data_IF_795853617022
#
_entry.id   IF_795853617022
#
_cell.length_a   1.000
_cell.length_b   1.000
_cell.length_c   1.000
_cell.angle_alpha   90.00
_cell.angle_beta   90.00
_cell.angle_gamma   90.00
#
_symmetry.space_group_name_H-M   'P 1'
#
loop_
_entity.id
_entity.type
_entity.pdbx_description
1 polymer ?
#
# COMPACT_ATOMS: atom_id res chain seq x y z
N UNK A 1 39.24 4.48 12.13
CA UNK A 1 38.07 5.59 12.77
C UNK A 1 37.43 5.02 14.18
N UNK A 2 36.80 5.87 15.00
CA UNK A 2 35.64 5.55 15.92
C UNK A 2 34.62 5.79 15.14
N UNK A 3 33.32 4.48 15.33
CA UNK A 3 32.09 4.76 15.03
C UNK A 3 31.33 5.52 16.20
N UNK A 4 30.76 6.08 15.27
CA UNK A 4 29.92 6.87 15.75
C UNK A 4 28.35 6.67 16.76
N UNK A 5 27.71 6.18 17.32
CA UNK A 5 26.62 6.25 18.18
C UNK A 5 25.50 6.70 18.10
N UNK A 6 24.16 6.52 17.38
CA UNK A 6 23.24 7.92 16.74
C UNK A 6 22.24 7.09 17.51
N UNK A 7 21.58 7.90 18.90
CA UNK A 7 20.35 6.69 19.48
C UNK A 7 19.43 6.61 18.69
N UNK A 8 18.29 6.43 19.09
CA UNK A 8 17.03 6.18 18.95
C UNK A 8 16.28 7.52 19.99
N UNK A 9 15.66 8.12 19.81
CA UNK A 9 15.24 9.37 20.27
C UNK A 9 13.47 9.75 20.38
N UNK A 10 13.09 10.22 21.57
CA UNK A 10 11.83 10.59 21.42
C UNK A 10 10.60 10.42 22.18
N UNK A 11 9.22 10.46 22.92
CA UNK A 11 8.64 10.68 23.81
C UNK A 11 8.35 8.89 23.97
N UNK A 12 8.22 8.55 25.55
CA UNK A 12 7.95 7.69 26.04
C UNK A 12 6.23 6.95 25.60
N UNK A 13 6.17 8.11 25.66
CA UNK A 13 4.52 7.72 25.17
C UNK A 13 3.58 8.31 23.85
N UNK A 14 5.03 8.07 22.61
CA UNK A 14 4.79 8.82 21.15
C UNK A 14 3.61 7.75 20.77
N UNK A 15 2.94 8.48 19.87
CA UNK A 15 2.08 7.85 18.62
C UNK A 15 2.39 7.25 17.67
N UNK A 16 2.94 7.70 17.14
CA UNK A 16 4.17 7.63 16.11
C UNK A 16 5.68 7.42 16.26
N UNK A 17 5.88 5.89 15.99
CA UNK A 17 6.95 6.06 15.35
C UNK A 17 8.16 6.04 14.07
N UNK A 18 8.39 6.67 13.56
CA UNK A 18 9.19 6.58 12.55
C UNK A 18 11.00 6.50 12.25
N UNK A 19 11.03 5.12 11.26
CA UNK A 19 11.58 4.13 11.44
C UNK A 19 12.45 4.56 10.20
N UNK A 20 13.59 4.58 10.57
CA UNK A 20 14.83 4.89 8.78
C UNK A 20 16.11 3.68 8.83
N UNK A 21 16.90 3.88 7.24
CA UNK A 21 17.81 2.92 7.44
C UNK A 21 19.05 2.81 8.56
N UNK A 22 19.56 4.40 8.27
CA UNK A 22 20.48 4.24 9.30
C UNK A 22 20.78 6.21 9.26
N UNK A 23 21.79 5.97 10.36
CA UNK A 23 22.34 7.59 10.45
C UNK A 23 23.26 8.07 9.15
N UNK A 24 22.99 9.19 8.61
CA UNK A 24 23.82 9.64 7.73
C UNK A 24 25.05 10.54 7.93
N UNK A 25 25.98 11.40 7.53
CA UNK A 25 26.52 11.97 8.20
C UNK A 25 26.12 13.47 9.30
N UNK A 26 25.16 13.67 9.11
CA UNK A 26 24.57 14.65 9.68
C UNK A 26 24.02 14.22 10.93
N UNK A 27 23.60 13.12 10.85
CA UNK A 27 23.03 12.40 11.63
C UNK A 27 23.97 11.90 12.85
N UNK A 28 25.33 11.32 12.45
CA UNK A 28 26.51 10.74 13.16
C UNK A 28 27.22 11.98 13.56
N UNK A 29 27.61 12.93 13.17
CA UNK A 29 28.28 14.27 13.59
C UNK A 29 27.18 14.78 15.27
N UNK A 30 26.09 14.96 14.78
CA UNK A 30 25.15 15.25 15.61
C UNK A 30 24.32 14.83 16.22
N UNK A 31 24.88 12.89 16.66
CA UNK A 31 24.14 12.02 17.43
C UNK A 31 22.47 12.84 17.29
N UNK A 32 21.74 12.51 16.07
CA UNK A 32 20.65 12.67 16.31
C UNK A 32 20.05 12.14 14.79
N UNK A 33 19.02 11.12 14.79
CA UNK A 33 18.38 10.37 13.68
C UNK A 33 17.92 11.28 13.10
N UNK A 34 17.44 11.33 11.79
CA UNK A 34 16.81 12.26 11.22
C UNK A 34 17.00 13.76 11.54
N UNK A 35 18.49 14.37 11.74
CA UNK A 35 18.46 15.37 12.31
C UNK A 35 17.93 16.83 11.35
N UNK A 36 17.51 17.23 11.57
CA UNK A 36 16.52 18.27 11.04
C UNK A 36 17.22 19.52 10.11
N UNK A 37 18.52 19.45 10.23
CA UNK A 37 19.11 20.73 9.27
C UNK A 37 19.64 19.62 8.08
N UNK A 38 19.59 17.73 8.28
CA UNK A 38 19.99 17.03 7.02
C UNK A 38 18.49 16.94 6.01
N UNK A 39 19.11 16.88 4.70
CA UNK A 39 17.97 16.71 3.56
C UNK A 39 17.39 15.89 4.00
N UNK A 40 17.34 14.58 4.42
CA UNK A 40 16.52 13.78 4.34
C UNK A 40 15.58 14.25 6.22
N UNK A 41 16.02 14.93 7.25
CA UNK A 41 15.19 15.12 8.09
C UNK A 41 14.66 16.24 8.00
N UNK A 42 15.17 17.44 7.23
CA UNK A 42 14.58 18.55 6.55
C UNK A 42 12.78 18.07 6.02
N UNK A 43 13.07 17.35 5.57
CA UNK A 43 11.72 17.16 4.81
C UNK A 43 10.93 16.48 5.34
N UNK A 44 11.00 15.40 6.24
CA UNK A 44 10.55 14.66 7.56
C UNK A 44 9.63 15.58 8.20
N UNK A 45 10.78 16.77 9.12
CA UNK A 45 9.87 17.64 9.92
C UNK A 45 9.25 18.45 8.97
N UNK A 46 9.19 19.21 7.68
CA UNK A 46 8.05 20.16 7.03
C UNK A 46 7.11 19.16 6.60
N UNK A 47 6.91 17.75 6.36
CA UNK A 47 5.77 17.20 6.11
C UNK A 47 4.92 16.64 7.52
N UNK A 48 5.85 16.50 8.47
CA UNK A 48 5.11 15.85 10.08
C UNK A 48 4.45 17.43 10.03
N UNK A 49 5.15 18.79 10.42
CA UNK A 49 4.64 19.99 10.71
C UNK A 49 3.42 20.26 9.37
N UNK A 50 3.28 19.87 8.46
CA UNK A 50 2.18 20.33 7.15
C UNK A 50 1.31 19.46 7.70
N UNK A 51 1.34 18.42 8.27
CA UNK A 51 0.17 17.33 9.02
C UNK A 51 -0.15 17.35 10.16
N UNK A 52 0.11 18.78 10.65
CA UNK A 52 -0.39 18.67 12.55
C UNK A 52 0.39 18.06 13.31
N UNK A 53 2.05 17.54 12.91
CA UNK A 53 2.88 17.20 13.66
C UNK A 53 3.98 18.13 14.08
N UNK A 54 4.61 18.23 15.22
CA UNK A 54 5.34 18.40 16.04
C UNK A 54 6.46 17.15 15.93
N UNK A 55 8.03 17.42 15.76
CA UNK A 55 8.69 16.45 15.86
C UNK A 55 8.83 16.10 17.07
N UNK A 56 8.78 16.89 18.37
CA UNK A 56 9.18 16.26 19.14
C UNK A 56 7.95 15.25 19.53
N UNK A 57 7.14 15.13 19.17
CA UNK A 57 5.62 14.54 19.27
C UNK A 57 6.08 13.20 19.24
N UNK A 58 6.84 12.82 18.18
CA UNK A 58 7.54 11.53 17.41
C UNK A 58 8.38 11.13 17.87
N UNK A 59 8.33 9.72 18.01
CA UNK A 59 9.53 8.92 18.18
C UNK A 59 10.28 8.29 16.79
N UNK A 60 11.35 8.96 16.73
CA UNK A 60 12.16 8.78 15.83
C UNK A 60 13.10 7.60 15.77
N UNK A 61 13.69 6.85 14.91
CA UNK A 61 15.01 5.53 15.12
C UNK A 61 15.06 4.73 13.78
N UNK A 62 16.43 4.54 14.09
CA UNK A 62 16.72 3.68 12.54
C UNK A 62 16.49 1.74 12.66
N UNK A 63 17.29 1.10 12.18
CA UNK A 63 17.27 -0.36 11.88
C UNK A 63 18.89 -0.45 12.20
N UNK A 64 19.84 0.78 12.55
CA UNK A 64 21.27 0.60 13.05
C UNK A 64 21.47 1.69 13.75
N UNK A 65 21.85 1.53 14.90
CA UNK A 65 22.48 2.79 15.25
C UNK A 65 23.84 3.40 14.75
N UNK A 66 24.65 3.15 13.76
CA UNK A 66 25.98 3.47 13.13
C UNK A 66 25.82 3.76 11.74
N UNK A 67 26.14 4.58 11.07
CA UNK A 67 26.31 5.20 9.76
C UNK A 67 26.94 3.91 8.80
N UNK A 68 25.67 3.38 7.95
CA UNK A 68 26.42 2.29 7.31
C UNK A 68 27.79 2.28 6.34
N UNK A 69 27.64 3.29 5.89
CA UNK A 69 28.66 3.45 5.14
C UNK A 69 29.03 5.21 4.68
N UNK A 70 30.72 5.65 3.95
CA UNK A 70 30.39 6.87 3.65
C UNK A 70 29.43 7.13 2.53
N UNK A 71 28.94 6.35 1.96
CA UNK A 71 27.86 6.53 0.48
C UNK A 71 26.46 6.09 1.35
N UNK A 72 26.31 5.75 3.00
CA UNK A 72 25.01 5.87 3.34
C UNK A 72 24.25 4.94 3.12
N UNK A 73 24.71 3.93 1.80
CA UNK A 73 23.64 2.64 1.52
C UNK A 73 23.76 1.68 2.17
N UNK A 74 22.98 1.23 2.95
CA UNK A 74 22.11 0.17 4.11
C UNK A 74 22.31 -0.80 3.80
N UNK A 75 22.58 -1.36 2.50
CA UNK A 75 23.21 -2.98 2.21
C UNK A 75 24.80 -2.92 2.24
N UNK A 76 25.50 -1.93 2.45
CA UNK A 76 26.46 -2.14 2.55
C UNK A 76 26.98 -2.05 4.28
N UNK A 77 26.06 -2.01 5.60
CA UNK A 77 26.11 -1.68 6.95
C UNK A 77 26.40 -3.15 7.22
N UNK A 78 26.91 -2.87 8.24
CA UNK A 78 27.51 -4.47 9.21
C UNK A 78 26.55 -5.48 9.44
N UNK A 79 26.66 -6.46 9.11
CA UNK A 79 25.53 -7.78 10.45
C UNK A 79 25.29 -7.48 11.32
N UNK A 80 26.43 -7.13 12.30
CA UNK A 80 26.30 -7.16 14.07
C UNK A 80 25.49 -5.84 14.06
N UNK A 81 26.01 -4.69 13.56
CA UNK A 81 25.50 -3.55 13.64
C UNK A 81 23.93 -3.04 13.63
N UNK A 82 23.06 -4.35 12.21
CA UNK A 82 22.04 -3.86 11.89
C UNK A 82 21.31 -5.28 12.75
N UNK A 83 21.69 -5.82 13.22
CA UNK A 83 21.33 -7.00 13.94
C UNK A 83 20.98 -6.71 15.58
N UNK A 84 22.02 -6.16 16.16
CA UNK A 84 22.06 -5.58 17.39
C UNK A 84 21.04 -4.17 17.54
N UNK A 85 20.73 -3.52 16.16
CA UNK A 85 20.08 -2.01 16.04
C UNK A 85 18.61 -2.62 15.96
N UNK A 86 18.25 -3.77 15.57
CA UNK A 86 17.21 -4.06 15.08
C UNK A 86 16.56 -4.77 16.40
N UNK A 87 17.64 -5.37 17.00
CA UNK A 87 16.85 -5.57 18.76
C UNK A 87 16.87 -4.79 19.55
N UNK A 88 17.63 -3.52 19.52
CA UNK A 88 17.37 -2.74 20.28
C UNK A 88 16.09 -1.59 20.06
N UNK A 89 15.62 -1.89 18.89
CA UNK A 89 14.75 -1.03 18.38
C UNK A 89 13.21 -1.78 18.63
N UNK A 90 12.97 -3.03 18.70
CA UNK A 90 12.41 -4.07 18.94
C UNK A 90 12.14 -4.12 20.50
N UNK A 91 13.03 -3.78 20.85
CA UNK A 91 13.02 -3.39 23.02
C UNK A 91 12.56 -2.03 22.85
N UNK A 92 12.65 -1.21 22.35
CA UNK A 92 12.53 -0.05 22.70
C UNK A 92 11.12 0.25 21.95
N UNK A 93 10.19 -0.49 20.73
CA UNK A 93 8.98 -0.52 20.37
C UNK A 93 7.93 -1.04 21.06
N UNK A 94 8.26 -2.23 21.70
CA UNK A 94 7.43 -3.00 22.73
C UNK A 94 7.49 -2.24 23.94
N UNK A 95 8.30 -1.35 24.46
CA UNK A 95 8.32 -0.84 25.23
C UNK A 95 7.06 0.43 25.47
N UNK A 96 7.34 1.29 24.29
CA UNK A 96 6.93 2.59 24.08
C UNK A 96 4.84 2.47 23.85
N UNK A 97 4.93 0.93 22.76
CA UNK A 97 3.76 1.11 22.41
C UNK A 97 3.47 1.93 21.20
N UNK A 98 3.51 2.22 20.46
CA UNK A 98 3.09 3.46 19.27
C UNK A 98 2.01 2.51 18.70
N UNK A 99 1.26 3.57 18.26
CA UNK A 99 0.05 3.31 17.86
C UNK A 99 0.24 2.83 16.24
N UNK A 100 0.95 3.80 15.47
CA UNK A 100 1.53 3.06 14.39
C UNK A 100 3.04 3.44 14.07
N UNK A 101 3.59 2.51 13.46
CA UNK A 101 4.91 2.65 12.54
C UNK A 101 5.26 3.11 11.38
N UNK A 102 5.64 4.65 10.74
CA UNK A 102 5.76 4.76 9.78
C UNK A 102 7.54 4.13 9.55
N UNK A 103 7.46 3.21 8.49
CA UNK A 103 8.74 2.46 7.74
C UNK A 103 9.16 2.84 7.22
N UNK A 104 9.72 4.23 6.74
CA UNK A 104 10.65 5.02 6.07
C UNK A 104 11.69 3.96 4.81
N UNK A 105 11.28 3.91 3.72
CA UNK A 105 12.00 2.84 2.47
C UNK A 105 12.46 1.76 2.82
N UNK A 106 12.73 0.92 1.77
CA UNK A 106 12.22 -0.29 1.60
C UNK A 106 13.43 -1.22 2.94
N UNK A 107 14.29 -1.07 3.15
CA UNK A 107 14.86 -1.82 4.79
C UNK A 107 13.99 -1.63 5.71
N UNK A 108 13.60 -1.00 6.32
CA UNK A 108 12.55 -0.21 7.16
C UNK A 108 11.20 -1.70 7.57
N UNK A 109 10.30 -1.37 6.00
CA UNK A 109 9.29 -2.29 5.53
C UNK A 109 9.80 -3.65 5.57
N UNK A 110 11.24 -3.63 4.82
CA UNK A 110 11.32 -5.50 4.70
C UNK A 110 11.88 -6.03 6.71
N UNK A 111 12.51 -4.90 7.14
CA UNK A 111 12.90 -5.46 8.37
C UNK A 111 11.20 -5.57 9.67
N UNK A 112 10.35 -4.55 9.47
CA UNK A 112 8.97 -4.48 10.11
C UNK A 112 8.46 -5.35 9.92
N UNK A 113 8.01 -6.10 8.48
CA UNK A 113 7.04 -6.18 8.24
C UNK A 113 7.17 -7.40 7.05
N UNK A 114 8.36 -8.19 6.61
CA UNK A 114 8.62 -9.05 5.83
C UNK A 114 8.44 -8.76 4.07
N UNK A 115 7.94 -7.47 4.19
CA UNK A 115 7.52 -7.47 2.84
C UNK A 115 8.61 -6.65 1.93
N UNK A 116 8.71 -7.37 0.85
CA UNK A 116 9.57 -6.71 0.22
C UNK A 116 9.27 -6.68 -1.55
N UNK A 117 9.87 -6.44 -2.72
CA UNK A 117 10.14 -6.45 -4.37
C UNK A 117 10.31 -8.14 -4.34
N UNK A 118 10.03 -8.54 -5.57
CA UNK A 118 10.27 -10.00 -5.92
C UNK A 118 11.28 -9.60 -7.33
N UNK A 119 12.49 -10.24 -7.80
CA UNK A 119 13.20 -10.69 -8.63
C UNK A 119 13.26 -12.14 -9.30
N UNK A 120 12.80 -11.94 -10.65
CA UNK A 120 12.87 -13.41 -10.87
C UNK A 120 12.47 -14.36 -10.10
N UNK A 121 11.32 -14.44 -9.60
CA UNK A 121 10.05 -14.86 -8.90
C UNK A 121 10.86 -15.02 -7.46
N UNK A 122 11.46 -14.51 -6.83
CA UNK A 122 12.17 -14.83 -5.37
C UNK A 122 12.27 -13.40 -4.67
N UNK A 123 12.01 -13.35 -3.59
CA UNK A 123 11.88 -12.06 -2.51
C UNK A 123 13.41 -11.67 -2.75
N UNK A 124 13.04 -10.49 -2.73
CA UNK A 124 14.10 -8.87 -2.76
C UNK A 124 14.37 -8.20 -1.87
N UNK A 125 14.86 -8.40 -0.59
CA UNK A 125 14.58 -7.46 0.65
C UNK A 125 15.47 -6.16 -0.16
N UNK A 126 15.06 -5.10 0.42
CA UNK A 126 15.68 -3.67 0.17
C UNK A 126 14.98 -2.94 -0.93
N UNK A 127 14.13 -3.78 -1.74
CA UNK A 127 12.93 -3.54 -3.20
C UNK A 127 11.90 -3.75 -2.45
N UNK A 128 11.03 -2.80 -3.31
CA UNK A 128 9.58 -2.67 -3.42
C UNK A 128 8.31 -1.68 -2.92
N UNK A 129 9.43 -0.77 -2.21
CA UNK A 129 8.79 0.53 -1.64
C UNK A 129 7.90 0.97 -2.55
N UNK A 130 8.11 1.58 -4.12
CA UNK A 130 7.03 1.96 -4.94
C UNK A 130 5.52 0.89 -4.70
N UNK A 131 5.75 -0.14 -4.75
CA UNK A 131 4.38 -1.23 -4.40
C UNK A 131 3.82 -0.74 -2.91
N UNK A 132 4.42 -1.27 -1.60
CA UNK A 132 4.33 -0.98 -0.34
C UNK A 132 3.81 -0.04 0.27
N UNK A 133 4.39 0.92 -0.01
CA UNK A 133 3.65 2.47 0.40
C UNK A 133 2.31 2.81 0.41
N UNK A 134 2.38 3.87 1.82
CA UNK A 134 0.83 3.52 2.17
C UNK A 134 0.24 2.26 2.55
N UNK A 135 0.60 1.48 2.37
CA UNK A 135 0.35 -0.13 2.62
C UNK A 135 0.23 -0.06 4.08
N UNK A 136 -1.09 -0.95 5.00
CA UNK A 136 -1.33 -0.54 6.74
C UNK A 136 -0.70 -2.28 6.86
N UNK A 137 0.00 -2.60 7.31
CA UNK A 137 0.81 -3.91 7.41
C UNK A 137 1.03 -4.16 9.13
N UNK A 138 0.86 -5.61 9.42
CA UNK A 138 1.43 -6.16 11.09
C UNK A 138 3.07 -6.18 11.16
N UNK A 139 3.10 -5.46 12.28
CA UNK A 139 4.44 -5.86 12.41
C UNK A 139 5.24 -6.96 12.80
N UNK A 140 6.51 -7.24 12.37
CA UNK A 140 6.86 -8.84 13.00
C UNK A 140 8.14 -9.10 13.99
N UNK A 141 8.37 -7.51 14.20
CA UNK A 141 9.40 -7.99 14.91
C UNK A 141 8.56 -8.32 16.76
N UNK A 142 9.64 -9.18 17.49
CA UNK A 142 9.12 -10.33 18.31
C UNK A 142 8.91 -8.67 19.52
N UNK A 143 7.98 -9.13 20.30
CA UNK A 143 7.21 -8.62 21.60
C UNK A 143 6.55 -7.02 20.48
N UNK A 144 6.55 -6.82 19.30
CA UNK A 144 5.80 -5.67 18.69
C UNK A 144 4.17 -6.49 17.82
N UNK A 145 3.87 -7.60 18.38
CA UNK A 145 2.95 -8.09 17.75
C UNK A 145 1.51 -7.22 18.46
N UNK A 146 0.71 -6.95 17.14
CA UNK A 146 -0.09 -5.42 17.16
C UNK A 146 0.24 -4.30 16.68
N UNK A 147 1.44 -4.41 16.72
CA UNK A 147 1.72 -3.16 16.50
C UNK A 147 1.32 -2.94 14.84
N UNK A 148 0.66 -1.96 14.34
CA UNK A 148 0.58 -1.64 12.77
C UNK A 148 1.89 -1.00 12.31
N UNK A 149 1.86 -1.04 11.06
CA UNK A 149 3.63 -0.30 10.07
C UNK A 149 2.96 0.44 8.54
N UNK A 150 3.01 1.52 8.71
CA UNK A 150 2.61 2.14 7.23
C UNK A 150 3.73 2.21 6.85
N UNK A 151 4.19 1.51 5.59
CA UNK A 151 5.36 1.67 4.53
C UNK A 151 5.03 3.28 4.00
N UNK A 152 6.32 4.03 3.92
CA UNK A 152 6.63 5.09 3.11
C UNK A 152 7.44 5.57 2.75
N UNK A 153 8.19 6.43 1.27
CA UNK A 153 8.96 6.48 0.89
C UNK A 153 10.11 7.08 1.83
N UNK A 154 11.70 6.47 1.53
CA UNK A 154 12.29 7.18 2.83
C UNK A 154 12.67 8.83 2.26
N UNK A 155 12.56 9.69 3.63
CA UNK A 155 12.57 11.35 2.95
C UNK A 155 14.15 11.45 2.57
N UNK A 156 15.02 11.13 2.62
CA UNK A 156 16.23 11.23 1.30
C UNK A 156 16.03 10.74 0.04
N UNK A 157 15.36 9.87 -0.44
CA UNK A 157 14.65 9.66 -1.87
C UNK A 157 14.02 11.04 -1.90
N UNK A 158 12.75 11.06 -1.17
CA UNK A 158 11.90 12.33 -1.89
C UNK A 158 13.16 13.31 -2.38
N UNK A 159 14.20 14.01 -1.03
CA UNK A 159 14.69 15.09 -1.43
C UNK A 159 15.47 14.95 -2.61
N UNK A 160 15.82 13.75 -3.20
CA UNK A 160 16.27 13.77 -4.72
C UNK A 160 15.84 13.80 -5.77
N UNK A 161 14.19 13.19 -5.38
CA UNK A 161 12.97 13.46 -6.74
C UNK A 161 11.70 14.06 -5.63
N UNK A 162 11.90 15.37 -5.90
CA UNK A 162 10.92 16.27 -5.42
C UNK A 162 9.02 16.14 -5.84
N UNK A 163 9.05 15.31 -6.93
CA UNK A 163 8.11 14.72 -7.25
C UNK A 163 7.36 13.93 -6.54
N UNK A 164 7.95 13.00 -5.91
CA UNK A 164 7.34 12.43 -4.90
C UNK A 164 6.87 12.83 -3.20
N UNK A 165 7.04 14.28 -3.42
CA UNK A 165 6.54 14.67 -2.27
C UNK A 165 5.39 15.09 -1.87
N UNK A 166 4.28 14.75 -2.63
CA UNK A 166 2.91 14.86 -2.31
C UNK A 166 2.26 13.48 -2.17
N UNK A 167 2.95 12.22 -2.88
CA UNK A 167 2.71 11.07 -2.02
C UNK A 167 3.22 10.68 -0.61
N UNK A 168 4.38 10.87 -0.65
CA UNK A 168 4.95 11.18 0.58
C UNK A 168 3.98 12.09 1.52
N UNK A 169 3.47 13.22 1.90
CA UNK A 169 2.90 13.51 1.99
C UNK A 169 1.42 12.95 2.50
N UNK A 170 0.56 12.45 1.75
CA UNK A 170 -0.61 11.58 1.73
C UNK A 170 -0.01 10.48 2.68
N UNK A 171 1.27 9.55 2.61
CA UNK A 171 1.36 8.34 3.26
C UNK A 171 1.92 9.15 4.92
N UNK A 172 2.76 10.05 4.90
CA UNK A 172 2.51 11.15 6.81
C UNK A 172 0.69 11.07 7.07
N UNK A 173 -0.29 11.58 6.37
CA UNK A 173 -1.10 12.33 6.52
C UNK A 173 -1.72 10.33 7.15
N UNK A 174 -1.82 10.00 6.48
CA UNK A 174 -2.30 8.38 7.08
C UNK A 174 -1.73 7.97 7.79
N UNK A 175 -0.31 8.20 7.88
CA UNK A 175 0.17 8.06 9.50
C UNK A 175 -0.44 8.57 10.75
N UNK A 176 -0.68 10.01 10.54
CA UNK A 176 -1.74 11.18 11.70
C UNK A 176 -2.75 10.43 11.41
N UNK A 177 -3.62 9.94 10.81
CA UNK A 177 -5.02 9.35 10.98
C UNK A 177 -4.87 7.97 11.62
N UNK A 178 -3.61 7.00 11.63
CA UNK A 178 -3.58 5.92 11.96
C UNK A 178 -3.26 6.35 13.18
N UNK A 179 -2.60 6.88 13.78
CA UNK A 179 -1.77 6.98 15.43
C UNK A 179 -2.89 7.20 16.43
N UNK A 180 -4.23 7.64 15.87
CA UNK A 180 -5.22 7.82 16.65
C UNK A 180 -5.62 6.38 17.39
N UNK A 181 -5.74 5.70 16.92
CA UNK A 181 -6.16 4.20 17.29
C UNK A 181 -5.31 2.72 17.36
N UNK A 182 -4.91 1.99 17.59
CA UNK A 182 -3.71 1.23 17.91
C UNK A 182 -3.97 -0.04 16.68
N UNK A 183 -5.03 -0.51 16.62
CA UNK A 183 -5.98 -1.37 16.12
C UNK A 183 -5.46 -1.45 14.35
N UNK A 184 -5.43 -2.40 14.26
CA UNK A 184 -4.72 -2.62 12.47
C UNK A 184 -6.49 -2.91 11.57
N UNK A 185 -7.08 -2.08 11.00
CA UNK A 185 -8.29 -2.01 10.85
C UNK A 185 -8.01 -2.16 9.19
N UNK A 186 -8.43 -3.17 9.23
CA UNK A 186 -8.03 -3.57 7.41
C UNK A 186 -9.57 -4.37 6.83
N UNK A 187 -9.87 -4.08 5.51
CA UNK A 187 -11.22 -3.87 5.33
C UNK A 187 -11.60 -5.83 5.03
N UNK A 188 -12.28 -6.38 5.69
CA UNK A 188 -12.85 -7.38 5.30
C UNK A 188 -13.37 -7.84 4.34
N UNK A 189 -13.27 -8.12 3.15
CA UNK A 189 -14.10 -8.44 2.10
C UNK A 189 -15.14 -9.54 2.27
N UNK A 190 -16.06 -10.10 1.60
CA UNK A 190 -17.07 -10.69 1.44
C UNK A 190 -16.85 -11.41 0.08
N UNK A 191 -16.11 -12.37 -0.52
CA UNK A 191 -15.74 -12.56 -1.67
C UNK A 191 -16.95 -13.87 -2.03
N UNK A 192 -17.53 -14.12 -3.09
CA UNK A 192 -17.68 -15.58 -4.19
C UNK A 192 -17.14 -15.71 -5.35
N UNK A 193 -16.70 -16.57 -5.29
CA UNK A 193 -15.66 -16.67 -6.30
C UNK A 193 -16.81 -17.84 -6.99
N UNK A 194 -16.93 -18.24 -8.16
CA UNK A 194 -17.34 -18.72 -9.04
C UNK A 194 -18.84 -19.56 -8.75
N UNK A 195 -19.68 -18.58 -8.17
CA UNK A 195 -21.12 -18.80 -7.98
C UNK A 195 -21.87 -19.57 -9.25
N UNK A 196 -22.84 -20.48 -8.98
CA UNK A 196 -23.52 -22.12 -9.80
C UNK A 196 -24.89 -21.55 -9.71
N UNK A 197 -25.92 -21.75 -10.42
CA UNK A 197 -27.40 -22.34 -9.96
C UNK A 197 -27.70 -21.20 -9.55
N UNK A 198 -28.36 -21.58 -8.68
CA UNK A 198 -29.59 -20.38 -7.60
C UNK A 198 -28.16 -19.48 -7.36
N UNK A 199 -27.22 -19.48 -6.41
CA UNK A 199 -26.25 -18.90 -5.83
C UNK A 199 -25.74 -17.87 -6.94
N UNK A 200 -25.83 -17.77 -8.17
CA UNK A 200 -25.86 -17.14 -9.32
C UNK A 200 -26.50 -16.16 -9.65
N UNK A 201 -27.85 -17.16 -9.52
CA UNK A 201 -29.14 -16.39 -10.24
C UNK A 201 -29.41 -14.68 -8.97
N UNK A 202 -29.36 -15.39 -7.69
CA UNK A 202 -29.66 -14.51 -6.46
C UNK A 202 -28.20 -13.47 -6.46
N UNK A 203 -27.05 -13.48 -6.84
CA UNK A 203 -26.18 -12.59 -7.51
C UNK A 203 -26.72 -11.65 -8.15
N UNK A 204 -26.59 -12.40 -9.57
CA UNK A 204 -27.65 -11.33 -10.92
C UNK A 204 -28.37 -10.30 -10.00
N UNK A 205 -29.61 -11.04 -9.34
CA UNK A 205 -30.60 -10.36 -9.02
C UNK A 205 -30.31 -9.21 -7.69
N UNK A 206 -29.61 -9.63 -6.53
CA UNK A 206 -28.36 -8.48 -6.14
C UNK A 206 -27.95 -7.81 -6.92
N UNK A 207 -27.40 -7.54 -7.58
CA UNK A 207 -26.41 -6.69 -8.48
C UNK A 207 -27.34 -5.65 -8.80
N UNK A 208 -28.57 -5.97 -9.80
CA UNK A 208 -29.13 -5.75 -10.84
C UNK A 208 -30.21 -4.41 -9.09
N UNK A 209 -30.93 -5.09 -8.07
CA UNK A 209 -31.04 -4.52 -6.90
C UNK A 209 -30.45 -3.80 -6.75
N UNK A 210 -29.29 -3.57 -6.51
CA UNK A 210 -28.35 -2.46 -5.84
C UNK A 210 -28.04 -1.73 -6.48
N UNK A 211 -28.55 -1.20 -7.96
CA UNK A 211 -28.70 -0.43 -8.93
C UNK A 211 -27.31 0.32 -9.50
N UNK A 212 -26.22 -0.18 -8.77
CA UNK A 212 -24.61 0.35 -8.90
C UNK A 212 -24.00 -0.97 -8.70
N UNK A 213 -22.77 -0.85 -9.82
CA UNK A 213 -21.66 -1.86 -9.08
C UNK A 213 -20.21 -1.92 -9.84
N UNK A 214 -19.04 -2.07 -9.35
CA UNK A 214 -17.89 -2.38 -9.94
C UNK A 214 -17.64 -3.27 -10.37
N UNK A 215 -17.48 -2.79 -12.16
CA UNK A 215 -16.77 -3.96 -12.92
C UNK A 215 -15.59 -3.91 -13.44
N UNK A 216 -15.19 -5.75 -13.24
CA UNK A 216 -13.69 -5.41 -13.94
C UNK A 216 -13.60 -7.04 -14.77
N UNK A 217 -12.75 -6.99 -15.51
CA UNK A 217 -12.70 -8.59 -16.63
C UNK A 217 -11.36 -8.89 -16.43
N UNK A 218 -11.40 -10.28 -16.39
CA UNK A 218 -10.05 -10.69 -16.96
C UNK A 218 -9.84 -11.61 -17.89
N UNK A 219 -9.22 -11.09 -19.07
CA UNK A 219 -8.56 -11.78 -20.36
C UNK A 219 -7.90 -12.81 -20.35
N UNK A 220 -7.66 -13.59 -21.15
CA UNK A 220 -6.44 -14.23 -22.24
C UNK A 220 -5.65 -12.99 -23.05
N UNK A 221 -4.02 -12.80 -22.15
CA UNK A 221 -3.51 -11.66 -23.04
C UNK A 221 -3.28 -12.09 -24.68
N UNK A 222 -3.24 -11.00 -25.50
CA UNK A 222 -3.54 -10.87 -26.89
C UNK A 222 -4.86 -11.53 -27.32
N UNK A 223 -6.26 -12.44 -26.57
CA UNK A 223 -7.07 -12.60 -26.75
C UNK A 223 -8.17 -11.64 -26.91
N UNK A 224 -9.22 -11.94 -27.10
CA UNK A 224 -10.71 -11.76 -26.75
C UNK A 224 -11.22 -12.97 -25.42
N UNK A 225 -10.42 -13.71 -24.90
CA UNK A 225 -11.30 -14.90 -24.52
C UNK A 225 -11.05 -14.38 -22.97
N UNK A 226 -12.32 -14.44 -22.73
CA UNK A 226 -12.88 -13.62 -21.28
C UNK A 226 -12.54 -15.13 -20.03
N UNK A 227 -11.62 -14.62 -19.38
CA UNK A 227 -11.69 -15.89 -17.89
C UNK A 227 -12.78 -15.73 -17.13
N UNK A 228 -12.91 -14.35 -16.59
CA UNK A 228 -13.83 -14.30 -15.27
C UNK A 228 -14.59 -12.55 -15.47
N UNK A 229 -15.31 -12.49 -14.66
CA UNK A 229 -16.13 -10.75 -14.78
C UNK A 229 -16.24 -10.85 -13.24
N UNK A 230 -15.41 -9.68 -12.53
CA UNK A 230 -16.11 -9.41 -11.22
C UNK A 230 -17.16 -8.28 -11.04
N UNK A 231 -17.67 -8.30 -9.82
CA UNK A 231 -18.65 -7.38 -9.45
C UNK A 231 -18.35 -6.88 -8.35
N UNK A 232 -18.62 -5.35 -7.88
CA UNK A 232 -18.32 -5.02 -6.77
C UNK A 232 -19.63 -4.50 -6.36
N UNK A 233 -20.63 -5.11 -5.34
CA UNK A 233 -21.82 -3.90 -4.94
C UNK A 233 -21.53 -3.15 -3.58
N UNK A 234 -20.70 -3.21 -3.01
CA UNK A 234 -20.09 -2.16 -2.17
C UNK A 234 -18.51 -2.56 -1.69
N UNK A 235 -18.05 -2.12 -0.86
CA UNK A 235 -16.52 -1.82 -0.50
C UNK A 235 -16.08 -3.26 0.11
N UNK A 236 -17.44 -4.41 0.94
CA UNK A 236 -17.15 -5.16 1.46
C UNK A 236 -17.74 -6.46 0.59
N UNK A 237 -18.34 -6.24 -0.34
CA UNK A 237 -19.09 -7.72 -0.86
C UNK A 237 -18.71 -7.44 -2.83
N UNK A 238 -17.92 -8.85 -3.02
CA UNK A 238 -17.99 -8.94 -4.53
C UNK A 238 -18.16 -10.43 -4.65
N UNK A 239 -18.18 -10.01 -5.91
CA UNK A 239 -18.80 -11.75 -6.81
C UNK A 239 -17.47 -11.99 -7.71
N UNK A 240 -16.87 -12.83 -8.12
CA UNK A 240 -16.19 -13.16 -9.64
C UNK A 240 -16.91 -14.31 -10.53
N UNK A 241 -17.74 -14.13 -11.18
CA UNK A 241 -18.31 -15.34 -11.54
C UNK A 241 -17.55 -15.43 -13.15
N UNK A 242 -17.40 -16.78 -13.03
CA UNK A 242 -15.88 -17.58 -13.78
C UNK A 242 -16.57 -18.06 -15.34
N UNK A 243 -15.92 -17.76 -16.42
CA UNK A 243 -15.99 -18.20 -17.62
C UNK A 243 -16.02 -19.80 -17.99
N UNK A 244 -16.97 -20.42 -17.81
CA UNK A 244 -17.02 -21.84 -18.56
C UNK A 244 -17.23 -21.97 -20.07
N UNK A 245 -17.07 -23.04 -20.42
CA UNK A 245 -16.90 -23.18 -21.85
C UNK A 245 -18.16 -23.38 -21.80
N UNK A 246 -19.10 -23.33 -23.38
CA UNK A 246 -20.24 -23.54 -23.54
C UNK A 246 -21.35 -23.31 -22.39
N UNK A 247 -20.72 -22.79 -21.03
CA UNK A 247 -21.99 -21.92 -20.38
C UNK A 247 -23.02 -21.07 -20.58
N UNK A 248 -24.25 -21.28 -20.90
CA UNK A 248 -25.68 -20.34 -21.02
C UNK A 248 -25.84 -19.91 -19.85
N UNK A 249 -25.50 -20.69 -17.98
CA UNK A 249 -25.75 -19.34 -17.14
C UNK A 249 -24.90 -18.38 -17.11
N UNK A 250 -23.51 -18.55 -17.75
CA UNK A 250 -22.08 -17.57 -17.48
C UNK A 250 -22.83 -16.34 -18.47
N UNK A 251 -23.29 -16.97 -19.66
CA UNK A 251 -23.57 -15.63 -21.08
C UNK A 251 -24.45 -15.15 -20.65
N UNK A 252 -25.89 -15.82 -20.09
CA UNK A 252 -27.06 -15.45 -19.69
C UNK A 252 -26.92 -14.41 -17.94
N UNK A 253 -25.81 -14.76 -16.99
CA UNK A 253 -26.22 -13.76 -16.40
C UNK A 253 -25.26 -12.60 -16.24
N UNK A 254 -24.00 -12.61 -17.15
CA UNK A 254 -23.27 -11.16 -17.90
C UNK A 254 -24.58 -10.48 -18.46
N UNK A 255 -25.08 -11.21 -19.46
CA UNK A 255 -25.48 -10.19 -20.60
C UNK A 255 -26.76 -9.43 -19.55
N UNK A 256 -27.73 -10.30 -18.44
CA UNK A 256 -28.73 -9.75 -17.71
C UNK A 256 -27.84 -9.00 -16.97
N UNK A 257 -27.18 -9.08 -16.77
CA UNK A 257 -26.30 -7.87 -15.80
C UNK A 257 -25.45 -6.39 -16.26
N UNK A 258 -24.90 -6.49 -17.73
CA UNK A 258 -24.80 -5.53 -18.25
C UNK A 258 -25.60 -4.85 -18.97
N UNK A 259 -26.99 -5.33 -19.86
CA UNK A 259 -28.35 -4.81 -20.24
C UNK A 259 -28.95 -4.47 -19.17
N UNK A 260 -29.01 -4.55 -17.76
CA UNK A 260 -29.98 -3.84 -16.86
C UNK A 260 -30.23 -2.80 -16.86
N UNK A 261 -29.02 -1.98 -17.12
CA UNK A 261 -29.23 -0.54 -17.33
C UNK A 261 -29.25 0.06 -15.76
N UNK A 262 -28.23 -0.63 -14.43
CA UNK A 262 -27.27 -0.14 -13.85
C UNK A 262 -26.17 0.21 -14.07
N UNK A 263 -25.79 1.30 -12.79
CA UNK A 263 -24.75 2.03 -13.41
C UNK A 263 -23.49 1.36 -13.08
N UNK A 264 -22.47 1.34 -14.10
CA UNK A 264 -21.34 0.89 -13.76
C UNK A 264 -20.02 1.41 -13.72
N UNK A 265 -19.64 0.98 -13.16
CA UNK A 265 -18.15 1.68 -12.66
C UNK A 265 -16.90 0.97 -13.19
N UNK A 266 -15.79 1.63 -13.24
CA UNK A 266 -14.85 0.98 -14.29
C UNK A 266 -13.71 1.57 -13.71
N UNK A 267 -12.49 0.77 -13.93
CA UNK A 267 -10.88 1.58 -14.16
C UNK A 267 -10.42 1.12 -14.95
N UNK A 268 -10.58 2.02 -16.36
CA UNK A 268 -9.82 2.03 -17.69
C UNK A 268 -10.61 1.00 -18.57
N UNK A 269 -12.03 1.03 -18.20
CA UNK A 269 -13.14 0.59 -18.40
C UNK A 269 -13.26 0.08 -20.03
N UNK A 270 -12.90 1.50 -21.20
CA UNK A 270 -12.47 1.27 -22.38
C UNK A 270 -11.84 0.15 -22.64
N UNK A 271 -10.84 -0.44 -22.19
CA UNK A 271 -10.37 -1.69 -22.64
C UNK A 271 -11.26 -3.09 -22.49
N UNK A 272 -12.10 -3.06 -21.22
CA UNK A 272 -12.82 -3.91 -21.05
C UNK A 272 -14.31 -4.13 -21.97
N UNK A 273 -14.77 -2.52 -22.47
CA UNK A 273 -15.63 -2.82 -23.35
C UNK A 273 -15.19 -3.37 -24.83
N UNK A 274 -13.98 -3.27 -25.28
CA UNK A 274 -13.85 -3.64 -26.26
C UNK A 274 -13.65 -5.14 -26.24
N UNK A 275 -13.34 -5.99 -25.25
CA UNK A 275 -13.50 -7.15 -24.87
C UNK A 275 -14.90 -8.03 -24.99
N UNK A 276 -15.48 -7.04 -24.10
CA UNK A 276 -16.74 -7.34 -23.64
C UNK A 276 -17.90 -7.55 -25.32
N UNK A 277 -17.70 -6.06 -26.01
CA UNK A 277 -18.50 -5.93 -27.03
C UNK A 277 -17.81 -7.88 -28.53
N UNK A 278 -16.45 -7.65 -28.38
CA UNK A 278 -15.96 -8.25 -28.88
C UNK A 278 -16.81 -10.65 -28.46
N UNK A 279 -17.23 -10.36 -27.25
CA UNK A 279 -18.22 -11.32 -26.98
C UNK A 279 -19.67 -11.09 -27.16
N UNK A 280 -19.61 -10.14 -27.80
CA UNK A 280 -21.45 -9.99 -28.05
C UNK A 280 -22.21 -9.41 -26.95
N UNK A 281 -21.72 -8.84 -25.85
CA UNK A 281 -21.92 -8.21 -24.86
C UNK A 281 -22.39 -6.84 -24.92
N UNK A 282 -23.00 -5.77 -24.68
CA UNK A 282 -23.46 -4.31 -24.45
C UNK A 282 -23.43 -4.28 -23.00
N UNK A 283 -22.97 -3.12 -22.83
CA UNK A 283 -22.65 -2.24 -21.56
C UNK A 283 -23.87 -1.22 -22.23
N UNK A 284 -24.91 -1.49 -20.61
CA UNK A 284 -26.37 -0.24 -21.47
C UNK A 284 -25.66 0.98 -21.04
N UNK A 285 -25.12 0.73 -19.75
CA UNK A 285 -25.23 2.32 -19.01
C UNK A 285 -23.40 1.95 -18.02
N UNK A 286 -22.67 2.41 -18.85
CA UNK A 286 -21.15 3.06 -18.87
C UNK A 286 -21.18 4.44 -17.62
N UNK A 287 -21.26 3.67 -16.71
CA UNK A 287 -21.54 5.31 -15.50
C UNK A 287 -20.66 6.45 -15.33
N UNK A 288 -19.51 5.42 -14.97
CA UNK A 288 -17.92 5.81 -14.40
C UNK A 288 -16.77 5.17 -14.17
N UNK A 289 -15.73 6.26 -14.60
CA UNK A 289 -14.24 5.42 -14.32
C UNK A 289 -13.33 6.25 -13.30
N UNK A 290 -12.81 5.28 -12.88
CA UNK A 290 -11.77 5.54 -11.16
C UNK A 290 -10.42 6.19 -12.31
N UNK A 291 -9.86 5.78 -13.40
CA UNK A 291 -8.77 5.95 -13.97
C UNK A 291 -8.83 7.39 -14.51
N UNK A 292 -10.02 7.82 -15.58
CA UNK A 292 -10.16 9.15 -16.27
C UNK A 292 -10.40 10.39 -14.88
N UNK A 293 -11.23 9.45 -13.37
CA UNK A 293 -11.39 10.13 -12.31
C UNK A 293 -10.48 10.88 -11.74
N UNK A 294 -9.08 9.65 -11.59
CA UNK A 294 -7.88 9.92 -11.07
C UNK A 294 -7.11 11.05 -12.10
N UNK A 295 -7.26 11.09 -13.14
CA UNK A 295 -6.68 12.01 -14.59
C UNK A 295 -7.39 13.33 -14.03
N UNK A 296 -8.43 13.40 -13.74
CA UNK A 296 -8.74 14.98 -13.46
C UNK A 296 -8.63 15.73 -12.31
N UNK A 297 -8.23 14.66 -11.29
CA UNK A 297 -8.10 15.11 -10.04
C UNK A 297 -6.74 15.25 -9.46
N UNK A 298 -5.79 14.60 -10.11
CA UNK A 298 -4.60 14.35 -9.77
C UNK A 298 -3.75 14.45 -11.07
N UNK A 299 -3.65 14.95 -12.18
CA UNK A 299 -3.06 14.63 -13.60
C UNK A 299 -1.60 14.02 -13.40
N UNK A 300 -0.99 14.79 -12.30
CA UNK A 300 0.67 14.64 -12.23
C UNK A 300 0.82 13.19 -11.82
N UNK A 301 0.17 12.35 -10.59
CA UNK A 301 0.09 11.70 -10.14
C UNK A 301 -0.10 9.95 -11.08
N UNK A 302 0.45 9.32 -10.69
CA UNK A 302 0.52 8.02 -11.30
C UNK A 302 -1.46 7.51 -11.41
N UNK A 303 -2.08 6.68 -11.99
CA UNK A 303 -3.32 6.12 -12.41
C UNK A 303 -3.87 5.09 -12.76
N UNK A 304 -2.52 4.07 -11.95
CA UNK A 304 -2.79 2.63 -12.01
C UNK A 304 -3.76 2.39 -10.82
N UNK A 305 -4.68 1.08 -10.94
CA UNK A 305 -5.12 0.91 -9.96
C UNK A 305 -4.60 0.32 -8.33
N UNK A 306 -3.33 -0.24 -8.80
CA UNK A 306 -2.70 -0.39 -7.20
C UNK A 306 -2.23 0.74 -7.13
N UNK A 307 -1.81 2.20 -7.47
CA UNK A 307 -1.72 3.40 -7.03
C UNK A 307 -2.86 4.20 -6.46
N UNK A 308 -4.12 4.27 -6.99
CA UNK A 308 -5.27 4.43 -6.70
C UNK A 308 -5.89 4.16 -5.27
N UNK A 309 -5.61 2.34 -5.54
CA UNK A 309 -5.64 1.94 -4.16
C UNK A 309 -5.43 2.06 -2.82
N UNK A 310 -3.93 2.00 -3.08
CA UNK A 310 -3.04 2.05 -1.65
C UNK A 310 -3.06 3.49 -1.13
N UNK A 311 -3.84 5.25 -1.87
CA UNK A 311 -4.26 5.97 -1.84
C UNK A 311 -5.59 6.35 -1.00
N UNK A 312 -6.30 5.88 -1.77
CA UNK A 312 -7.72 5.96 -1.13
C UNK A 312 -8.17 4.78 -0.75
N UNK A 313 -7.53 3.65 -0.49
CA UNK A 313 -8.48 2.78 0.47
C UNK A 313 -6.90 2.28 1.32
N UNK A 314 -7.96 1.51 2.53
CA UNK A 314 -7.03 0.79 3.35
C UNK A 314 -6.21 -0.75 3.38
N UNK A 315 -6.78 -0.93 1.74
CA UNK A 315 -5.90 -2.32 1.32
C UNK A 315 -4.78 -2.21 0.82
N UNK A 316 -4.09 -3.07 1.59
CA UNK A 316 -2.57 -3.41 1.23
C UNK A 316 -2.44 -3.93 -0.15
N UNK A 317 -1.02 -3.25 -0.61
CA UNK A 317 -0.93 -4.05 -1.79
C UNK A 317 -0.98 -5.71 -2.28
N UNK A 318 -1.35 -5.68 -2.95
CA UNK A 318 -1.61 -7.02 -3.61
C UNK A 318 -1.38 -7.71 -4.54
N UNK A 319 -0.92 -6.92 -5.49
CA UNK A 319 -0.47 -7.42 -6.67
C UNK A 319 0.66 -9.04 -6.65
N UNK A 320 0.82 -8.66 -6.30
CA UNK A 320 2.02 -10.17 -5.96
C UNK A 320 1.97 -11.57 -4.81
N UNK A 321 0.39 -11.48 -5.09
CA UNK A 321 -0.47 -12.20 -4.14
C UNK A 321 -0.53 -13.42 -4.94
N UNK A 322 -0.89 -13.02 -6.06
CA UNK A 322 -1.11 -14.24 -7.28
C UNK A 322 -0.11 -14.61 -8.19
N UNK A 323 1.14 -14.72 -7.76
CA UNK A 323 2.11 -15.46 -8.69
C UNK A 323 3.03 -16.64 -7.83
N UNK A 324 1.73 -17.36 -6.68
CA UNK A 324 1.81 -18.37 -6.40
C UNK A 324 0.98 -19.72 -6.85
#
# INVERSE_FOLDING_TARGET
MSRTFVPNIGPSNAKIACIGEGPGEQEERYKIPFYHEAPAGEILTNVLQRNGLFRDEVWLGNLTHYRPHITNKFILAKPEDVEGGVEDLAQSLAKIRPNVIAAMGAWPLWYLTGKCGYERGKPKPGTGIENYRGSILPCILPGCEGLKVIATYHPSYVARNRTKYPIFDIDIRRVKEDSSFPELNIPKRHMVIDPRGEQLKDWVDKIIKNGIAAADIEAIKYTTHILCCGFAISPLETVCIVHHEHSYEWQWAIDKILSSGIRLIWHGGPYDQIILEANGFKIKNYFWDTMVAQHVMQPEMPKTLAYITSVNTREPYYKDETKG
#
